data_IF_983894238443
#
_entry.id   IF_983894238443
#
_cell.length_a   1.000
_cell.length_b   1.000
_cell.length_c   1.000
_cell.angle_alpha   90.00
_cell.angle_beta   90.00
_cell.angle_gamma   90.00
#
_symmetry.space_group_name_H-M   'P 1'
#
loop_
_entity.id
_entity.type
_entity.pdbx_description
1 polymer ?
#
# COMPACT_ATOMS: atom_id res chain seq x y z
N UNK A 1 12.38 -19.00 -8.80
CA UNK A 1 12.96 -18.42 -7.44
C UNK A 1 14.21 -18.12 -6.71
N UNK A 2 14.34 -17.17 -5.78
CA UNK A 2 15.67 -17.12 -5.19
C UNK A 2 15.36 -16.83 -3.51
N UNK A 3 16.61 -16.91 -3.33
CA UNK A 3 16.13 -16.68 -0.91
C UNK A 3 15.84 -17.77 -0.26
N UNK A 4 14.82 -17.07 0.73
CA UNK A 4 14.42 -18.20 1.05
C UNK A 4 15.48 -18.60 2.64
N UNK A 5 16.37 -18.34 2.77
CA UNK A 5 17.07 -19.35 3.40
C UNK A 5 17.73 -18.40 4.71
N UNK A 6 18.00 -18.66 6.01
CA UNK A 6 18.98 -17.93 7.07
C UNK A 6 20.45 -18.03 6.50
N UNK A 7 20.93 -16.64 5.84
CA UNK A 7 22.94 -16.82 5.69
C UNK A 7 23.39 -17.59 6.85
N UNK A 8 24.08 -18.85 6.32
CA UNK A 8 24.85 -19.42 7.56
C UNK A 8 26.43 -19.01 7.94
N UNK A 9 26.86 -17.51 7.70
CA UNK A 9 28.06 -17.17 7.67
C UNK A 9 28.18 -15.61 8.86
N UNK A 10 27.16 -15.86 9.67
CA UNK A 10 26.76 -14.59 10.15
C UNK A 10 25.16 -15.55 11.23
N UNK A 11 24.93 -16.51 10.82
CA UNK A 11 23.90 -17.07 11.36
C UNK A 11 23.99 -17.00 13.56
N UNK A 12 25.32 -17.20 13.75
CA UNK A 12 24.95 -17.26 15.65
C UNK A 12 24.48 -16.69 16.58
N UNK A 13 23.96 -14.90 15.97
CA UNK A 13 23.55 -14.00 16.29
C UNK A 13 22.78 -13.31 15.53
N UNK A 14 21.21 -13.22 15.13
CA UNK A 14 20.67 -12.37 14.95
C UNK A 14 19.36 -13.15 14.11
N UNK A 15 18.07 -12.63 13.89
CA UNK A 15 17.24 -12.82 13.46
C UNK A 15 17.34 -12.38 11.79
N UNK A 16 17.93 -13.02 10.98
CA UNK A 16 18.22 -13.42 9.20
C UNK A 16 17.60 -13.44 8.73
N UNK A 17 17.27 -12.73 7.49
CA UNK A 17 15.95 -13.70 6.52
C UNK A 17 16.69 -13.23 5.09
N UNK A 18 16.97 -14.37 4.11
CA UNK A 18 17.89 -13.81 2.83
C UNK A 18 16.77 -12.69 1.90
N UNK A 19 17.20 -12.29 1.51
CA UNK A 19 16.18 -11.25 0.27
C UNK A 19 15.41 -12.37 -0.89
N UNK A 20 14.15 -12.44 -0.94
CA UNK A 20 13.65 -13.45 -1.67
C UNK A 20 12.55 -13.05 -2.71
N UNK A 21 13.34 -13.85 -3.91
CA UNK A 21 11.78 -13.37 -5.17
C UNK A 21 11.48 -14.91 -5.57
N UNK A 22 9.66 -14.42 -5.32
CA UNK A 22 8.82 -15.87 -5.65
C UNK A 22 8.56 -15.32 -6.77
N UNK A 23 8.21 -16.41 -7.90
CA UNK A 23 7.57 -16.50 -9.34
C UNK A 23 6.20 -16.93 -8.89
N UNK A 24 5.13 -16.92 -9.40
CA UNK A 24 4.00 -17.50 -9.95
C UNK A 24 3.07 -17.90 -8.38
N UNK A 25 3.22 -16.50 -8.07
CA UNK A 25 1.81 -16.35 -6.67
C UNK A 25 0.89 -16.26 -7.68
N UNK A 26 -0.01 -16.98 -6.79
CA UNK A 26 -1.61 -17.32 -7.30
C UNK A 26 -2.46 -16.47 -6.00
N UNK A 27 -3.55 -16.18 -6.58
CA UNK A 27 -4.42 -15.80 -5.39
C UNK A 27 -5.09 -16.49 -3.74
N UNK A 28 -4.56 -17.98 -4.30
CA UNK A 28 -4.95 -18.74 -3.43
C UNK A 28 -4.11 -18.71 -2.07
N UNK A 29 -2.93 -18.75 -2.25
CA UNK A 29 -1.62 -18.59 -1.42
C UNK A 29 -1.82 -17.55 -0.51
N UNK A 30 -1.71 -17.90 0.78
CA UNK A 30 -1.40 -17.13 1.93
C UNK A 30 -0.57 -15.77 1.63
N UNK A 31 0.59 -15.47 0.67
CA UNK A 31 1.33 -14.73 0.65
C UNK A 31 0.03 -13.94 -0.30
N UNK A 32 -0.57 -13.89 -1.18
CA UNK A 32 -1.36 -13.10 -1.71
C UNK A 32 -2.11 -12.33 -0.99
N UNK A 33 -2.10 -13.08 -0.09
CA UNK A 33 -3.59 -12.10 0.95
C UNK A 33 -2.99 -11.99 2.63
N UNK A 34 -2.02 -12.09 2.96
CA UNK A 34 -1.39 -11.17 4.36
C UNK A 34 -0.20 -10.72 4.06
N UNK A 35 0.03 -10.21 5.10
CA UNK A 35 0.99 -9.13 4.77
C UNK A 35 2.23 -10.04 5.23
N UNK A 36 3.38 -9.51 4.67
CA UNK A 36 4.77 -10.60 5.12
C UNK A 36 5.53 -10.23 6.20
N UNK A 37 5.48 -8.65 6.14
CA UNK A 37 6.63 -7.78 7.00
C UNK A 37 7.91 -8.07 6.81
N UNK A 38 8.41 -8.54 5.69
CA UNK A 38 10.08 -9.53 5.40
C UNK A 38 10.28 -9.18 4.01
N UNK A 39 11.84 -9.07 3.43
CA UNK A 39 12.68 -9.11 2.57
C UNK A 39 12.00 -10.06 1.37
N UNK A 40 10.76 -10.35 1.25
CA UNK A 40 10.07 -11.07 0.40
C UNK A 40 9.43 -10.03 -0.85
N UNK A 41 10.04 -10.04 -2.24
CA UNK A 41 9.13 -9.71 -3.40
C UNK A 41 8.62 -10.88 -4.33
N UNK A 42 7.39 -11.16 -4.18
CA UNK A 42 6.44 -11.89 -4.92
C UNK A 42 6.39 -11.09 -6.32
N UNK A 43 6.09 -12.20 -7.41
CA UNK A 43 4.90 -11.86 -8.89
C UNK A 43 4.47 -12.73 -9.23
N UNK A 44 3.15 -12.09 -9.47
CA UNK A 44 2.16 -12.56 -10.05
C UNK A 44 2.17 -12.47 -11.50
N UNK A 45 1.75 -12.76 -12.38
CA UNK A 45 1.68 -12.54 -14.00
C UNK A 45 0.01 -12.32 -14.40
N UNK A 46 -0.18 -11.33 -15.37
CA UNK A 46 -1.82 -10.99 -15.36
C UNK A 46 -1.87 -11.25 -17.02
N UNK A 47 -2.92 -11.02 -17.28
CA UNK A 47 -3.23 -11.02 -19.08
C UNK A 47 -4.37 -9.69 -19.37
N UNK A 48 -4.62 -9.42 -18.54
CA UNK A 48 -5.48 -8.00 -18.97
C UNK A 48 -5.77 -6.99 -17.72
N UNK A 49 -5.52 -5.81 -18.11
CA UNK A 49 -6.01 -4.53 -16.94
C UNK A 49 -7.06 -4.92 -16.13
N UNK A 50 -8.44 -5.36 -16.74
CA UNK A 50 -9.57 -5.87 -15.63
C UNK A 50 -9.35 -6.78 -14.73
N UNK A 51 -8.28 -7.77 -14.95
CA UNK A 51 -8.04 -8.74 -13.87
C UNK A 51 -7.04 -8.56 -13.39
N UNK A 52 -5.96 -7.26 -13.39
CA UNK A 52 -4.65 -6.92 -12.60
C UNK A 52 -5.58 -5.89 -11.21
N UNK A 53 -6.25 -4.98 -11.70
CA UNK A 53 -7.26 -4.30 -11.14
C UNK A 53 -8.04 -5.38 -10.06
N UNK A 54 -8.75 -5.90 -10.76
CA UNK A 54 -9.78 -6.86 -9.67
C UNK A 54 -8.53 -7.90 -8.88
N UNK A 55 -7.49 -7.91 -9.04
CA UNK A 55 -7.08 -8.68 -7.95
C UNK A 55 -5.65 -7.94 -7.14
N UNK A 56 -5.87 -6.56 -7.72
CA UNK A 56 -4.96 -5.57 -6.62
C UNK A 56 -6.14 -5.11 -5.79
N UNK A 57 -7.55 -5.02 -5.85
CA UNK A 57 -8.26 -4.58 -5.13
C UNK A 57 -8.95 -5.59 -4.01
N UNK A 58 -8.50 -7.30 -5.03
CA UNK A 58 -8.95 -8.50 -4.07
C UNK A 58 -8.02 -8.66 -2.81
N UNK A 59 -8.61 -7.72 -1.72
CA UNK A 59 -7.75 -7.55 -0.61
C UNK A 59 -8.34 -6.85 0.20
N UNK A 60 -8.47 -7.12 1.77
CA UNK A 60 -9.02 -6.66 2.87
C UNK A 60 -8.47 -5.07 3.19
N UNK A 61 -6.95 -4.94 2.40
CA UNK A 61 -6.10 -3.96 3.19
C UNK A 61 -6.48 -2.40 2.54
N UNK A 62 -5.88 -1.74 2.25
CA UNK A 62 -6.19 -0.61 1.55
C UNK A 62 -5.23 0.85 1.69
N UNK A 63 -3.83 0.41 1.97
CA UNK A 63 -2.78 1.15 2.27
C UNK A 63 -2.35 2.12 1.24
N UNK A 64 -1.61 1.63 0.01
CA UNK A 64 -0.46 2.26 -0.91
C UNK A 64 -1.28 1.06 -1.87
N UNK A 65 -0.66 1.34 -3.01
CA UNK A 65 -0.72 1.41 -4.22
C UNK A 65 0.59 1.33 -5.73
N UNK A 66 0.70 1.05 -6.04
CA UNK A 66 1.51 1.70 -6.77
C UNK A 66 1.41 0.81 -8.33
N UNK A 67 1.63 2.18 -9.25
CA UNK A 67 1.37 1.92 -10.93
C UNK A 67 2.71 2.30 -11.46
N UNK A 68 3.10 1.34 -12.77
CA UNK A 68 4.19 1.25 -13.20
C UNK A 68 3.80 1.53 -15.04
N UNK A 69 3.59 2.63 -15.35
CA UNK A 69 3.27 3.15 -16.80
C UNK A 69 3.60 4.18 -17.62
N UNK A 70 3.47 4.14 -18.94
CA UNK A 70 3.61 5.72 -19.67
C UNK A 70 2.35 6.24 -20.56
N UNK A 71 1.19 5.05 -20.14
CA UNK A 71 0.11 4.98 -21.03
C UNK A 71 -0.95 6.35 -19.68
N UNK A 72 -1.05 7.12 -20.36
CA UNK A 72 -1.94 8.21 -19.23
C UNK A 72 -3.10 7.79 -19.12
N UNK A 73 -4.35 6.85 -19.96
CA UNK A 73 -5.17 6.32 -19.95
C UNK A 73 -5.23 5.54 -18.47
N UNK A 74 -4.20 4.59 -18.93
CA UNK A 74 -4.13 3.87 -18.08
C UNK A 74 -3.88 4.51 -16.13
N UNK A 75 -3.55 5.31 -16.08
CA UNK A 75 -2.68 5.94 -14.67
C UNK A 75 -4.31 6.85 -14.52
N UNK A 76 -4.90 7.54 -15.06
CA UNK A 76 -6.19 7.96 -14.98
C UNK A 76 -7.41 6.83 -14.04
N UNK A 77 -7.35 6.03 -15.02
CA UNK A 77 -8.12 4.82 -14.83
C UNK A 77 -7.77 3.98 -13.72
N UNK A 78 -6.59 3.85 -13.61
CA UNK A 78 -6.41 3.13 -12.50
C UNK A 78 -6.24 3.41 -11.01
N UNK A 79 -5.68 4.89 -11.44
CA UNK A 79 -5.74 6.20 -10.21
C UNK A 79 -7.23 6.17 -9.32
N UNK A 80 -8.02 6.17 -10.53
CA UNK A 80 -9.55 6.19 -9.72
C UNK A 80 -10.26 4.89 -9.24
N UNK A 81 -9.70 3.78 -9.82
CA UNK A 81 -10.64 2.26 -9.57
C UNK A 81 -9.85 1.93 -8.29
N UNK A 82 -8.72 2.57 -8.07
CA UNK A 82 -7.71 0.96 -7.11
C UNK A 82 -8.29 1.84 -5.73
N UNK A 83 -8.66 0.84 -4.95
CA UNK A 83 -9.16 0.95 -3.35
C UNK A 83 -8.19 1.06 -2.73
N UNK A 84 -7.28 2.00 -2.63
CA UNK A 84 -6.23 2.39 -1.39
C UNK A 84 -5.95 3.93 -1.02
N UNK A 85 -5.84 3.82 0.00
CA UNK A 85 -5.28 5.56 0.57
C UNK A 85 -4.47 6.66 -0.60
N UNK A 86 -3.41 5.42 -0.87
CA UNK A 86 -2.51 6.40 -2.16
C UNK A 86 -2.39 5.19 -2.93
N UNK A 87 -2.01 5.95 -4.26
CA UNK A 87 -1.63 5.51 -5.86
C UNK A 87 -0.34 6.08 -5.84
N UNK A 88 1.01 5.36 -6.48
CA UNK A 88 1.85 6.31 -6.49
C UNK A 88 2.39 5.75 -8.12
N UNK A 89 2.80 6.65 -8.73
CA UNK A 89 2.83 6.50 -10.01
C UNK A 89 4.23 6.71 -10.64
N UNK A 90 4.83 5.44 -10.98
CA UNK A 90 6.10 5.76 -11.80
C UNK A 90 7.21 5.63 -10.55
N UNK A 91 6.89 5.67 -9.74
CA UNK A 91 7.94 6.09 -8.38
C UNK A 91 7.04 5.72 -6.99
N UNK A 92 7.99 6.48 -5.87
CA UNK A 92 7.30 6.52 -4.28
C UNK A 92 7.85 7.54 -4.10
N UNK A 93 6.43 8.76 -3.34
CA UNK A 93 6.71 9.73 -2.85
C UNK A 93 6.32 10.32 -1.53
N UNK A 94 7.01 10.19 -0.24
CA UNK A 94 6.32 10.57 1.08
C UNK A 94 7.39 12.17 1.24
N UNK A 95 6.15 12.81 2.15
CA UNK A 95 6.82 13.81 2.82
C UNK A 95 5.95 14.40 3.75
N UNK A 96 6.24 15.32 4.87
CA UNK A 96 5.61 15.55 6.01
C UNK A 96 4.83 16.35 5.28
N UNK A 97 4.25 17.15 4.89
CA UNK A 97 3.13 17.74 4.02
C UNK A 97 2.27 17.31 3.27
N UNK A 98 2.81 15.49 2.84
CA UNK A 98 1.58 14.58 2.29
C UNK A 98 1.08 13.92 3.10
N UNK A 99 -0.48 13.97 3.27
CA UNK A 99 -1.38 12.89 3.99
C UNK A 99 -1.14 11.79 3.73
N UNK A 100 -0.55 11.15 4.85
CA UNK A 100 -0.69 9.30 4.66
C UNK A 100 -1.82 8.68 5.56
N UNK A 101 -2.50 7.78 4.73
CA UNK A 101 -3.46 7.07 5.13
C UNK A 101 -3.68 5.80 3.91
N UNK A 102 -4.35 4.89 5.12
CA UNK A 102 -5.29 3.94 4.54
C UNK A 102 -6.63 4.06 4.54
N UNK A 103 -7.16 2.78 3.71
CA UNK A 103 -8.51 2.54 3.65
C UNK A 103 -8.78 1.33 4.04
N UNK A 104 -10.22 0.81 4.29
CA UNK A 104 -10.63 -0.37 4.40
C UNK A 104 -10.13 -0.81 5.92
N UNK A 105 -9.36 -2.17 6.14
CA UNK A 105 -8.61 -2.63 6.91
C UNK A 105 -7.47 -1.79 7.55
N UNK A 106 -6.49 -1.67 6.75
CA UNK A 106 -5.66 -0.76 6.89
C UNK A 106 -5.38 0.48 7.57
N UNK A 107 -6.63 0.86 8.14
CA UNK A 107 -6.81 2.39 8.85
C UNK A 107 -7.92 3.38 8.68
N UNK A 108 -7.51 4.67 9.75
CA UNK A 108 -8.74 5.65 10.02
C UNK A 108 -8.12 6.90 9.85
N UNK A 109 -8.30 8.18 9.49
CA UNK A 109 -7.57 9.09 9.93
C UNK A 109 -6.25 9.14 9.28
N UNK A 110 -5.49 9.88 9.38
CA UNK A 110 -4.07 10.68 8.65
C UNK A 110 -3.17 10.87 9.51
N UNK A 111 -1.72 10.30 8.95
CA UNK A 111 -0.31 10.95 9.68
C UNK A 111 -0.35 11.95 8.38
N UNK A 112 0.93 12.89 9.27
CA UNK A 112 1.62 13.63 8.25
C UNK A 112 0.13 14.99 7.68
N UNK A 113 1.05 15.91 6.90
CA UNK A 113 0.07 17.00 6.32
C UNK A 113 -0.46 18.10 7.96
N UNK A 114 -1.55 19.01 7.14
CA UNK A 114 -2.79 19.45 8.17
C UNK A 114 -3.58 18.50 8.52
N UNK A 115 -3.75 17.21 8.22
CA UNK A 115 -5.31 16.39 8.26
C UNK A 115 -4.71 15.59 9.67
N UNK A 116 -3.63 15.67 9.35
CA UNK A 116 -2.99 14.95 11.24
C UNK A 116 -3.81 15.51 12.06
N UNK A 117 -4.03 17.17 11.91
CA UNK A 117 -4.20 17.82 13.02
C UNK A 117 -5.40 17.91 13.63
N UNK A 118 -6.35 17.24 12.82
CA UNK A 118 -8.38 16.97 12.52
C UNK A 118 -8.40 16.17 13.78
N UNK A 119 -7.61 14.95 14.30
CA UNK A 119 -7.68 14.01 15.35
C UNK A 119 -7.84 14.46 16.76
N UNK A 120 -6.94 15.85 16.38
CA UNK A 120 -6.66 16.32 18.03
C UNK A 120 -7.38 17.67 18.02
N UNK A 121 -7.68 18.27 17.18
CA UNK A 121 -9.00 19.64 17.48
C UNK A 121 -10.01 19.33 17.32
N UNK A 122 -10.89 20.13 18.39
CA UNK A 122 -12.24 19.92 18.46
C UNK A 122 -12.73 21.28 18.47
N UNK A 123 -13.33 21.32 16.85
CA UNK A 123 -14.32 22.36 16.32
C UNK A 123 -15.08 22.42 17.40
N UNK A 124 -15.49 23.69 17.47
CA UNK A 124 -16.78 24.70 18.10
C UNK A 124 -17.25 25.66 17.61
N UNK A 125 -18.56 25.83 17.25
CA UNK A 125 -19.33 26.84 16.56
C UNK A 125 -20.21 28.19 17.55
N UNK A 126 -19.54 28.91 17.60
CA UNK A 126 -20.54 29.97 18.65
C UNK A 126 -21.49 30.74 17.66
N UNK A 127 -22.55 31.02 18.04
CA UNK A 127 -23.73 31.94 17.42
C UNK A 127 -24.35 32.88 17.88
N UNK A 128 -24.44 34.09 17.79
CA UNK A 128 -24.96 35.24 18.32
C UNK A 128 -26.46 36.17 17.44
N UNK A 129 -27.66 35.95 17.85
CA UNK A 129 -28.36 36.97 16.94
C UNK A 129 -27.97 37.97 17.37
N UNK A 130 -27.88 38.58 16.34
CA UNK A 130 -27.38 40.57 16.19
C UNK A 130 -29.28 40.95 16.30
N UNK A 131 -29.30 41.88 17.18
CA UNK A 131 -30.82 42.64 17.37
C UNK A 131 -30.62 43.56 16.03
#
# INVERSE_FOLDING_TARGET
EYGGKVPLKKADKGNWFEPTVLTGLTAEMDLFKKETFGPIAPFMKFSSEDEVLELANKTEYGLASYIFTNNHERIERFSDELEFGEVQINGVKYAIYLPHGGIKNSGIGHDCSHLALEDYLIKKRVSNALS
#
